data_IF_167001796724
#
_entry.id   IF_167001796724
#
_cell.length_a   1.000
_cell.length_b   1.000
_cell.length_c   1.000
_cell.angle_alpha   90.00
_cell.angle_beta   90.00
_cell.angle_gamma   90.00
#
_symmetry.space_group_name_H-M   'P 1'
#
loop_
_entity.id
_entity.type
_entity.pdbx_description
1 polymer ?
#
# COMPACT_ATOMS: atom_id res chain seq x y z
N UNK A 1 51.71 83.90 2.84
CA UNK A 1 50.78 84.09 1.69
C UNK A 1 50.18 82.72 1.60
N UNK A 2 48.86 83.04 1.91
CA UNK A 2 48.05 82.06 2.59
C UNK A 2 46.71 81.99 1.73
N UNK A 3 46.39 80.75 1.23
CA UNK A 3 44.88 80.55 1.10
C UNK A 3 44.31 79.65 1.30
N UNK A 4 42.82 80.12 1.95
CA UNK A 4 42.15 78.77 2.84
C UNK A 4 41.38 77.67 2.29
N UNK A 5 41.21 76.70 2.65
CA UNK A 5 40.52 75.36 1.88
C UNK A 5 38.88 76.02 2.65
N UNK A 6 37.56 75.39 1.86
CA UNK A 6 36.57 75.47 1.77
C UNK A 6 36.76 74.08 2.38
N UNK A 7 35.98 74.19 3.76
CA UNK A 7 35.04 72.58 4.81
C UNK A 7 33.31 72.53 3.18
N UNK A 8 33.75 71.22 3.09
CA UNK A 8 32.87 70.93 2.17
C UNK A 8 31.77 69.78 3.17
N UNK A 9 30.91 70.03 3.89
CA UNK A 9 29.77 69.58 4.25
C UNK A 9 29.56 67.93 4.19
N UNK A 10 29.97 67.00 4.52
CA UNK A 10 29.36 65.53 4.08
C UNK A 10 28.36 65.39 4.96
N UNK A 11 26.90 65.36 4.16
CA UNK A 11 25.86 64.94 4.25
C UNK A 11 25.81 63.39 3.64
N UNK A 12 25.57 62.61 5.20
CA UNK A 12 25.11 61.20 5.30
C UNK A 12 23.46 60.86 5.06
N UNK A 13 23.92 60.43 3.91
CA UNK A 13 22.54 59.44 3.71
C UNK A 13 22.55 58.38 4.18
N UNK A 14 21.71 58.08 5.31
CA UNK A 14 21.52 56.42 5.34
C UNK A 14 21.03 55.87 5.06
N UNK A 15 21.28 54.98 3.97
CA UNK A 15 20.39 53.66 3.47
C UNK A 15 19.39 53.17 4.15
N UNK A 16 18.03 53.18 4.56
CA UNK A 16 17.74 52.20 5.17
C UNK A 16 17.33 51.69 4.63
N UNK A 17 17.88 49.76 4.48
CA UNK A 17 17.72 48.65 4.12
C UNK A 17 16.58 48.10 4.23
N UNK A 18 15.62 48.62 3.63
CA UNK A 18 14.33 47.39 3.91
C UNK A 18 14.79 45.69 3.80
N UNK A 19 14.51 45.10 4.73
CA UNK A 19 15.41 43.68 4.15
C UNK A 19 13.67 43.20 4.18
N UNK A 20 13.21 42.82 2.76
CA UNK A 20 12.39 42.07 2.20
C UNK A 20 12.40 40.19 2.46
N UNK A 21 11.98 39.80 3.65
CA UNK A 21 12.18 38.87 4.34
C UNK A 21 11.28 38.11 3.53
N UNK A 22 11.70 37.13 2.73
CA UNK A 22 11.18 35.89 1.45
C UNK A 22 10.53 35.01 2.66
N UNK A 23 9.48 34.83 3.43
CA UNK A 23 9.13 33.46 3.96
C UNK A 23 8.86 33.01 2.59
N UNK A 24 10.36 31.66 1.98
CA UNK A 24 10.15 30.30 1.19
C UNK A 24 8.68 29.69 2.40
N UNK A 25 7.58 30.11 2.61
CA UNK A 25 6.72 29.18 2.72
C UNK A 25 6.83 27.74 1.58
N UNK A 26 7.73 26.62 2.07
CA UNK A 26 7.45 25.16 1.47
C UNK A 26 6.21 24.77 2.31
N UNK A 27 5.18 24.72 0.81
CA UNK A 27 4.32 24.09 0.63
C UNK A 27 4.59 22.68 0.35
N UNK A 28 4.78 21.96 1.21
CA UNK A 28 4.80 20.67 1.32
C UNK A 28 3.24 20.11 1.02
N UNK A 29 3.40 19.64 -0.11
CA UNK A 29 2.05 19.41 -1.10
C UNK A 29 2.08 17.95 -0.65
N UNK A 30 2.42 17.49 0.55
CA UNK A 30 1.68 15.63 0.75
C UNK A 30 0.71 15.86 0.27
N UNK A 31 0.76 15.20 -0.83
CA UNK A 31 -0.57 14.93 -1.72
C UNK A 31 -2.07 14.70 -0.79
N UNK A 32 -2.50 15.20 -0.29
CA UNK A 32 -4.26 14.68 0.09
C UNK A 32 -4.55 13.27 -0.64
N UNK A 33 -4.12 12.00 -0.11
CA UNK A 33 -4.79 11.21 -0.77
C UNK A 33 -6.15 10.99 -0.40
N UNK A 34 -7.38 10.95 -1.06
CA UNK A 34 -8.77 10.93 -0.69
C UNK A 34 -8.61 9.58 0.14
N UNK A 35 -9.10 9.95 1.27
CA UNK A 35 -9.40 9.28 2.58
C UNK A 35 -10.75 8.01 2.20
N UNK A 36 -10.60 6.74 1.95
CA UNK A 36 -11.96 6.01 1.59
C UNK A 36 -12.88 5.97 2.45
N UNK A 37 -13.97 6.79 1.64
CA UNK A 37 -15.66 6.70 2.57
C UNK A 37 -16.17 5.38 2.53
N UNK A 38 -16.02 4.76 3.93
CA UNK A 38 -16.34 3.64 4.15
C UNK A 38 -18.09 3.84 4.29
N UNK A 39 -18.51 4.76 4.69
CA UNK A 39 -20.44 4.96 4.88
C UNK A 39 -20.62 4.62 2.75
N UNK A 40 -19.86 5.22 2.02
CA UNK A 40 -20.12 4.75 0.78
C UNK A 40 -19.73 3.51 -0.01
N UNK A 41 -18.84 3.33 0.68
CA UNK A 41 -18.48 1.71 0.88
C UNK A 41 -18.98 0.38 0.94
N UNK A 42 -19.73 0.99 2.42
CA UNK A 42 -20.22 -0.28 2.94
C UNK A 42 -21.84 -0.59 2.12
N UNK A 43 -21.72 1.06 2.07
CA UNK A 43 -23.46 1.07 1.06
C UNK A 43 -23.54 0.37 -0.32
N UNK A 44 -22.21 0.68 -1.01
CA UNK A 44 -22.24 0.37 -2.58
C UNK A 44 -21.90 -1.34 -2.36
N UNK A 45 -21.36 -1.94 -1.20
CA UNK A 45 -20.92 -3.42 -1.18
C UNK A 45 -22.13 -4.06 -0.60
N UNK A 46 -23.42 -3.33 -0.08
CA UNK A 46 -24.64 -4.09 -0.03
C UNK A 46 -25.62 -4.13 -1.16
N UNK A 47 -24.95 -2.81 -1.86
CA UNK A 47 -26.37 -3.02 -3.10
C UNK A 47 -25.34 -3.99 -4.05
N UNK A 48 -24.62 -4.31 -3.92
CA UNK A 48 -23.70 -5.61 -4.91
C UNK A 48 -24.04 -6.84 -4.40
N UNK A 49 -23.77 -7.38 -3.52
CA UNK A 49 -23.56 -8.07 -2.78
C UNK A 49 -24.55 -8.39 -2.05
N UNK A 50 -25.72 -7.66 -1.60
CA UNK A 50 -26.52 -7.73 -0.47
C UNK A 50 -26.13 -7.73 0.81
N UNK A 51 -27.09 -7.99 1.66
CA UNK A 51 -26.36 -7.12 3.52
C UNK A 51 -25.72 -8.03 4.01
N UNK A 52 -24.63 -7.27 4.10
CA UNK A 52 -23.19 -7.82 4.71
C UNK A 52 -23.23 -8.73 5.94
N UNK A 53 -24.06 -8.96 7.08
CA UNK A 53 -24.05 -9.61 8.11
C UNK A 53 -23.10 -9.49 8.80
N UNK A 54 -22.75 -10.54 9.25
CA UNK A 54 -21.09 -10.91 10.20
C UNK A 54 -20.24 -9.81 9.42
N UNK A 55 -20.13 -9.66 8.13
CA UNK A 55 -19.04 -8.58 7.45
C UNK A 55 -18.86 -7.30 7.59
N UNK A 56 -19.90 -7.01 8.31
CA UNK A 56 -19.91 -5.69 8.46
C UNK A 56 -19.11 -5.37 9.85
N UNK A 57 -19.46 -6.30 10.84
CA UNK A 57 -18.04 -5.95 11.58
C UNK A 57 -16.80 -5.65 11.71
N UNK A 58 -16.65 -7.07 10.20
CA UNK A 58 -15.06 -7.20 10.10
C UNK A 58 -14.83 -5.94 9.47
N UNK A 59 -15.44 -5.43 8.63
CA UNK A 59 -15.07 -4.01 7.38
C UNK A 59 -15.43 -2.96 8.80
N UNK A 60 -15.87 -2.81 10.05
CA UNK A 60 -15.77 -1.53 10.86
C UNK A 60 -14.44 -1.62 11.35
N UNK A 61 -13.92 -3.08 11.72
CA UNK A 61 -12.78 -3.31 12.55
C UNK A 61 -11.58 -3.25 11.54
N UNK A 62 -11.59 -2.95 10.08
CA UNK A 62 -10.54 -2.92 9.27
C UNK A 62 -10.67 -1.56 9.24
N UNK A 63 -11.73 -0.59 8.54
CA UNK A 63 -11.39 1.15 9.35
C UNK A 63 -10.66 1.16 10.02
N UNK A 64 -11.36 0.63 11.38
CA UNK A 64 -10.39 1.05 12.91
C UNK A 64 -8.85 0.65 12.66
N UNK A 65 -8.69 -0.59 11.80
CA UNK A 65 -7.19 -0.68 11.67
C UNK A 65 -6.55 -0.17 10.41
N UNK A 66 -7.28 0.63 9.68
CA UNK A 66 -6.83 1.97 8.60
C UNK A 66 -6.42 2.72 9.26
N UNK A 67 -7.41 3.37 10.16
CA UNK A 67 -7.14 4.88 11.25
C UNK A 67 -6.03 4.95 11.77
N UNK A 68 -5.52 3.68 12.43
CA UNK A 68 -4.46 3.69 13.28
C UNK A 68 -3.07 3.78 12.37
N UNK A 69 -3.08 4.69 11.75
CA UNK A 69 -1.67 4.91 10.94
C UNK A 69 -0.41 5.23 12.12
N UNK A 70 -0.11 5.25 13.23
CA UNK A 70 0.60 5.86 14.18
C UNK A 70 1.86 4.70 13.94
N UNK A 71 2.79 4.85 14.39
CA UNK A 71 3.55 3.85 14.43
C UNK A 71 5.20 3.81 13.22
N UNK A 72 6.01 2.93 13.67
CA UNK A 72 6.60 2.71 12.37
C UNK A 72 6.18 1.91 11.17
N UNK A 73 6.65 1.96 10.15
CA UNK A 73 6.69 0.60 8.98
C UNK A 73 6.17 -0.57 9.37
N UNK A 74 7.24 -0.78 10.45
CA UNK A 74 7.20 -2.38 11.03
C UNK A 74 5.73 -2.62 11.64
N UNK A 75 5.83 -1.88 12.68
CA UNK A 75 4.41 -2.10 13.66
C UNK A 75 3.30 -1.70 12.43
N UNK A 76 3.08 -1.13 12.01
CA UNK A 76 2.22 -1.02 10.74
C UNK A 76 1.99 -2.97 9.71
N UNK A 77 3.24 -3.25 9.22
CA UNK A 77 3.29 -4.89 8.78
C UNK A 77 2.57 -5.74 9.55
N UNK A 78 2.89 -5.36 10.83
CA UNK A 78 2.61 -6.86 12.07
C UNK A 78 0.94 -6.79 12.33
N UNK A 79 0.54 -5.25 12.57
CA UNK A 79 -0.89 -4.66 12.48
C UNK A 79 -1.83 -5.53 11.81
N UNK A 80 -1.67 -5.07 10.39
CA UNK A 80 -2.39 -5.26 9.36
C UNK A 80 -1.96 -7.39 8.61
N UNK A 81 -0.80 -7.78 8.62
CA UNK A 81 -0.55 -8.69 8.54
C UNK A 81 -1.71 -9.67 10.01
N UNK A 82 -1.30 -9.44 11.39
CA UNK A 82 -2.01 -10.22 11.98
C UNK A 82 -3.79 -10.19 11.91
N UNK A 83 -4.09 -8.83 11.50
CA UNK A 83 -5.47 -8.87 11.40
C UNK A 83 -6.22 -9.56 10.14
N UNK A 84 -6.08 -9.19 9.47
CA UNK A 84 -6.28 -10.36 8.66
C UNK A 84 -5.78 -11.84 8.67
N UNK A 85 -4.70 -12.14 8.71
CA UNK A 85 -4.35 -13.69 9.46
C UNK A 85 -5.80 -13.81 10.55
N UNK A 86 -6.17 -13.09 11.28
CA UNK A 86 -7.17 -13.67 12.10
C UNK A 86 -8.75 -13.47 11.99
N UNK A 87 -9.08 -12.31 10.90
CA UNK A 87 -10.66 -11.86 10.44
C UNK A 87 -11.01 -12.70 9.58
N UNK A 88 -9.59 -13.53 8.43
CA UNK A 88 -10.19 -14.65 7.67
C UNK A 88 -10.13 -15.94 7.84
N UNK A 89 -10.66 -16.42 7.54
CA UNK A 89 -10.49 -17.99 7.39
C UNK A 89 -9.96 -18.53 5.96
N UNK A 90 -9.01 -19.60 5.94
CA UNK A 90 -8.18 -19.77 4.29
C UNK A 90 -9.51 -20.83 4.01
N UNK A 91 -9.71 -20.14 2.76
CA UNK A 91 -10.78 -21.28 2.45
C UNK A 91 -10.57 -21.08 0.13
N UNK A 92 -10.05 -22.06 -0.14
CA UNK A 92 -9.82 -22.68 -2.13
C UNK A 92 -11.10 -21.79 -2.71
N UNK A 93 -11.18 -20.63 -3.62
CA UNK A 93 -11.42 -20.38 -4.43
C UNK A 93 -13.14 -21.27 -4.61
N UNK A 94 -12.69 -22.49 -5.45
CA UNK A 94 -13.46 -23.57 -6.06
C UNK A 94 -14.50 -23.51 -4.91
N UNK A 95 -14.39 -23.60 -3.26
CA UNK A 95 -15.31 -24.04 -2.41
C UNK A 95 -15.84 -22.71 -1.90
N UNK A 96 -15.50 -21.17 -1.94
CA UNK A 96 -15.66 -20.20 -1.62
C UNK A 96 -16.48 -19.09 -2.79
N UNK A 97 -15.78 -19.77 -3.91
CA UNK A 97 -16.58 -18.83 -5.07
C UNK A 97 -17.10 -19.31 -6.15
N UNK A 98 -17.20 -20.90 -6.00
CA UNK A 98 -17.56 -22.14 -7.22
C UNK A 98 -16.36 -21.51 -8.93
N UNK A 99 -15.31 -20.86 -8.21
CA UNK A 99 -14.82 -20.24 -9.77
C UNK A 99 -13.16 -21.00 -9.34
N UNK A 100 -12.35 -21.47 -9.93
CA UNK A 100 -11.11 -21.79 -10.22
C UNK A 100 -10.13 -21.16 -9.51
N UNK A 101 -10.05 -19.00 -9.64
CA UNK A 101 -9.22 -18.47 -9.02
C UNK A 101 -9.89 -17.46 -9.22
N UNK A 102 -10.34 -17.04 -7.96
CA UNK A 102 -11.18 -15.83 -8.05
C UNK A 102 -10.62 -14.53 -7.20
N UNK A 103 -9.98 -13.41 -7.84
CA UNK A 103 -9.37 -12.39 -6.61
C UNK A 103 -10.32 -11.69 -6.23
N UNK A 104 -10.75 -11.89 -4.66
CA UNK A 104 -11.50 -10.96 -4.22
C UNK A 104 -10.95 -9.58 -4.08
N UNK A 105 -12.12 -8.94 -3.37
CA UNK A 105 -11.43 -7.23 -3.37
C UNK A 105 -11.16 -7.25 -1.77
N UNK A 106 -10.35 -6.37 -0.78
CA UNK A 106 -10.68 -6.82 0.72
C UNK A 106 -11.93 -6.34 1.04
N UNK A 107 -12.91 -5.63 0.52
CA UNK A 107 -14.45 -6.25 0.96
C UNK A 107 -14.83 -7.26 0.94
N UNK A 108 -14.93 -7.87 0.21
CA UNK A 108 -14.91 -9.32 -0.76
C UNK A 108 -14.87 -9.91 0.40
N UNK A 109 -13.89 -9.96 0.46
CA UNK A 109 -13.21 -11.22 1.48
C UNK A 109 -13.64 -10.92 3.07
N UNK A 110 -13.66 -9.80 3.45
CA UNK A 110 -14.42 -9.21 4.85
C UNK A 110 -15.82 -9.64 4.91
N UNK A 111 -16.58 -9.51 3.96
CA UNK A 111 -17.92 -10.21 3.92
C UNK A 111 -18.01 -11.80 4.39
N UNK A 112 -17.31 -12.56 3.13
CA UNK A 112 -17.40 -13.97 3.73
C UNK A 112 -16.21 -13.84 4.64
N UNK A 113 -15.79 -13.49 5.44
CA UNK A 113 -14.83 -13.47 6.15
C UNK A 113 -13.76 -15.31 6.13
N UNK A 114 -13.46 -15.15 4.46
CA UNK A 114 -12.50 -16.09 4.35
C UNK A 114 -12.18 -15.60 2.84
N UNK A 115 -10.98 -16.28 2.19
CA UNK A 115 -10.39 -16.05 1.30
C UNK A 115 -9.31 -17.40 1.05
N UNK A 116 -8.18 -17.23 0.31
CA UNK A 116 -7.21 -17.84 -0.54
C UNK A 116 -6.17 -17.01 -0.31
N UNK A 117 -4.92 -17.40 -0.77
CA UNK A 117 -3.47 -16.57 -0.46
C UNK A 117 -3.46 -15.37 -1.46
N UNK A 118 -4.09 -15.30 -2.25
CA UNK A 118 -4.13 -14.00 -3.45
C UNK A 118 -5.20 -13.11 -2.80
N UNK A 119 -5.85 -13.33 -2.05
CA UNK A 119 -7.25 -12.77 -1.51
C UNK A 119 -5.99 -12.01 -0.25
N UNK A 120 -5.36 -12.85 0.89
CA UNK A 120 -5.13 -12.25 1.55
C UNK A 120 -4.17 -11.15 1.61
N UNK A 121 -3.30 -11.72 0.11
CA UNK A 121 -2.45 -10.67 -0.16
C UNK A 121 -2.40 -9.25 -0.69
N UNK A 122 -3.62 -9.04 -1.28
CA UNK A 122 -4.35 -8.10 -1.96
C UNK A 122 -4.80 -7.23 -0.95
N UNK A 123 -5.17 -7.56 0.18
CA UNK A 123 -6.13 -7.10 1.07
C UNK A 123 -5.10 -6.55 2.12
N UNK A 124 -4.12 -7.28 1.94
CA UNK A 124 -2.88 -6.81 2.82
C UNK A 124 -2.22 -5.31 2.43
N UNK A 125 -1.88 -5.79 0.89
CA UNK A 125 -1.35 -4.83 0.01
C UNK A 125 -1.97 -3.48 -0.19
N UNK A 126 -3.75 -3.61 -0.45
CA UNK A 126 -4.67 -2.01 -0.23
C UNK A 126 -4.29 -1.37 1.07
N UNK A 127 -4.38 -2.48 2.71
CA UNK A 127 -4.20 -1.77 3.60
C UNK A 127 -2.98 -0.75 4.13
N UNK A 128 -1.66 -1.62 3.31
CA UNK A 128 -0.76 -0.78 3.15
C UNK A 128 -0.67 0.41 3.04
N UNK A 129 -0.82 0.31 2.05
CA UNK A 129 -0.92 1.61 1.10
C UNK A 129 -2.01 2.81 1.82
N UNK A 130 -2.88 2.11 1.87
CA UNK A 130 -3.80 3.43 2.07
C UNK A 130 -3.56 4.08 4.00
N UNK A 131 -2.60 2.72 4.56
CA UNK A 131 -2.11 3.60 5.82
C UNK A 131 -0.58 4.35 5.52
N UNK A 132 -0.05 4.54 4.24
CA UNK A 132 0.81 5.54 3.96
C UNK A 132 2.26 4.75 3.43
N UNK A 133 2.42 3.38 3.44
CA UNK A 133 3.25 2.91 3.04
C UNK A 133 3.71 2.74 1.16
N UNK A 134 4.72 3.33 0.78
CA UNK A 134 4.61 3.52 -0.46
C UNK A 134 4.22 2.29 -1.83
N UNK A 135 3.72 2.77 -2.55
CA UNK A 135 3.73 1.19 -3.43
C UNK A 135 4.86 0.55 -4.43
N UNK A 136 5.99 1.30 -4.19
CA UNK A 136 7.24 1.03 -4.73
C UNK A 136 8.20 0.10 -3.50
N UNK A 137 7.71 -0.06 -2.16
CA UNK A 137 8.15 -1.17 -1.24
C UNK A 137 7.10 -1.81 -0.99
N UNK A 138 5.94 -2.24 -1.84
CA UNK A 138 5.54 -3.26 -1.75
C UNK A 138 5.10 -4.43 -2.95
N UNK A 139 4.82 -5.49 -3.00
CA UNK A 139 5.03 -6.46 -4.20
C UNK A 139 4.13 -7.80 -3.74
N UNK A 140 3.02 -8.17 -4.57
CA UNK A 140 2.50 -9.27 -4.32
C UNK A 140 3.29 -10.50 -5.44
N UNK A 141 3.17 -11.17 -4.32
CA UNK A 141 4.44 -12.09 -5.01
C UNK A 141 3.88 -13.86 -5.20
N UNK A 142 4.01 -14.02 -6.36
CA UNK A 142 3.54 -15.42 -6.29
C UNK A 142 5.12 -16.31 -6.76
N UNK A 143 4.62 -17.40 -5.67
CA UNK A 143 5.87 -18.11 -5.42
C UNK A 143 5.52 -19.69 -5.13
N UNK A 144 6.72 -20.35 -5.41
CA UNK A 144 5.93 -22.23 -5.55
C UNK A 144 6.49 -22.60 -3.41
N UNK A 145 5.16 -22.58 -3.12
CA UNK A 145 5.37 -23.25 -1.90
C UNK A 145 5.66 -24.72 -1.75
N UNK A 146 6.87 -24.88 -1.54
CA UNK A 146 7.82 -26.29 -1.45
C UNK A 146 7.46 -27.47 -0.82
N UNK A 147 6.30 -27.10 0.61
CA UNK A 147 6.51 -28.30 1.44
C UNK A 147 4.98 -28.35 1.04
N UNK A 148 3.96 -27.41 0.15
CA UNK A 148 2.41 -28.06 -0.16
C UNK A 148 2.87 -28.36 -1.34
N UNK A 149 3.72 -28.51 -2.13
CA UNK A 149 4.33 -28.46 -3.71
C UNK A 149 3.27 -28.20 -4.94
N UNK A 150 2.77 -26.96 -3.97
CA UNK A 150 1.93 -25.70 -5.13
C UNK A 150 2.22 -24.40 -5.38
N UNK A 151 1.27 -23.10 -6.23
CA UNK A 151 1.34 -22.35 -6.41
C UNK A 151 0.62 -21.95 -4.58
N UNK A 152 1.51 -20.62 -4.77
CA UNK A 152 1.04 -19.74 -3.55
C UNK A 152 1.42 -18.05 -3.55
N UNK A 153 0.42 -17.50 -2.90
CA UNK A 153 0.90 -15.92 -3.05
C UNK A 153 0.84 -15.21 -1.49
N UNK A 154 2.13 -14.29 -1.68
CA UNK A 154 2.37 -13.64 -0.42
C UNK A 154 2.57 -12.63 -0.76
N UNK A 155 2.43 -11.39 -0.05
CA UNK A 155 2.82 -10.13 0.38
C UNK A 155 4.09 -9.79 0.73
N UNK A 156 5.34 -9.27 -0.23
CA UNK A 156 6.85 -9.03 0.07
C UNK A 156 6.48 -7.20 0.37
N UNK A 157 7.50 -6.68 1.36
CA UNK A 157 8.20 -5.77 1.94
C UNK A 157 9.30 -5.62 1.32
N UNK A 158 9.94 -4.26 0.94
CA UNK A 158 11.01 -3.88 0.87
C UNK A 158 11.47 -2.49 1.58
N UNK A 159 11.91 -2.18 2.43
CA UNK A 159 12.71 -1.11 3.36
C UNK A 159 13.31 -0.03 2.08
N UNK A 160 13.57 -0.78 1.35
CA UNK A 160 14.57 -0.21 0.15
C UNK A 160 14.43 -0.86 -0.85
N UNK A 161 14.39 -1.00 -2.29
CA UNK A 161 14.57 -1.28 -3.41
C UNK A 161 15.58 -2.57 -3.85
N UNK A 162 16.88 -2.15 -2.85
CA UNK A 162 17.76 -2.96 -3.11
C UNK A 162 17.61 -4.24 -1.50
N UNK A 163 16.98 -3.79 -0.83
CA UNK A 163 16.51 -4.49 1.14
C UNK A 163 16.01 -6.15 0.55
N UNK A 164 16.92 -6.91 1.36
CA UNK A 164 15.63 -8.30 1.31
C UNK A 164 14.36 -8.25 1.88
N UNK A 165 13.41 -8.79 1.40
CA UNK A 165 12.04 -8.34 1.49
C UNK A 165 11.55 -9.48 2.89
N UNK A 166 10.86 -8.70 3.60
CA UNK A 166 10.14 -9.19 4.41
C UNK A 166 8.71 -9.60 3.78
N UNK A 167 8.06 -10.99 4.28
CA UNK A 167 7.03 -11.77 3.94
C UNK A 167 6.07 -11.71 4.93
N UNK A 168 5.07 -11.22 4.27
CA UNK A 168 3.89 -11.49 4.91
C UNK A 168 3.00 -12.36 4.52
N UNK A 169 2.70 -13.61 5.32
CA UNK A 169 2.03 -14.73 4.63
C UNK A 169 0.91 -14.47 5.53
N UNK A 170 -0.08 -15.60 4.78
CA UNK A 170 -1.48 -16.23 5.35
C UNK A 170 -1.42 -17.28 6.09
N UNK A 171 -0.33 -18.01 5.81
CA UNK A 171 -0.36 -19.64 6.70
C UNK A 171 0.73 -19.24 7.97
N UNK A 172 1.00 -17.68 8.06
CA UNK A 172 1.94 -17.62 8.85
C UNK A 172 2.04 -16.21 9.43
N UNK A 173 1.64 -16.05 10.79
CA UNK A 173 1.49 -14.95 11.24
C UNK A 173 3.15 -13.86 11.59
N UNK A 174 3.86 -14.69 11.75
CA UNK A 174 5.28 -14.08 11.86
C UNK A 174 5.84 -13.38 10.52
N UNK A 175 6.11 -12.39 10.72
CA UNK A 175 6.75 -11.63 9.50
C UNK A 175 8.75 -12.14 9.14
N UNK A 176 8.99 -12.92 8.65
CA UNK A 176 10.05 -13.25 8.50
C UNK A 176 11.14 -12.56 6.99
N UNK A 177 12.05 -12.60 7.08
CA UNK A 177 13.17 -11.87 5.64
C UNK A 177 12.86 -13.53 5.13
N UNK A 178 13.13 -12.76 3.71
CA UNK A 178 12.66 -14.09 2.28
C UNK A 178 13.75 -15.29 3.00
N UNK A 179 14.76 -14.76 3.13
CA UNK A 179 15.92 -15.76 3.11
C UNK A 179 16.11 -16.94 4.60
N UNK A 180 15.01 -16.76 5.46
CA UNK A 180 14.51 -17.52 6.22
C UNK A 180 13.10 -18.29 5.90
N UNK A 181 12.68 -18.22 4.83
CA UNK A 181 11.48 -19.23 4.21
C UNK A 181 11.54 -19.67 2.90
N UNK A 182 13.15 -20.36 2.89
CA UNK A 182 13.62 -21.39 2.00
C UNK A 182 12.62 -22.72 1.88
N UNK A 183 11.27 -21.99 2.39
CA UNK A 183 9.96 -23.00 2.05
C UNK A 183 9.27 -22.31 0.69
N UNK A 184 9.35 -20.96 0.42
CA UNK A 184 9.02 -20.82 -1.44
C UNK A 184 10.33 -20.26 -1.93
N UNK A 185 9.74 -20.27 -3.05
CA UNK A 185 10.02 -19.93 -4.22
C UNK A 185 9.93 -19.10 -5.20
N UNK A 186 10.70 -17.65 -5.56
CA UNK A 186 9.65 -17.08 -5.99
C UNK A 186 9.74 -17.15 -7.67
N UNK A 187 8.30 -16.67 -8.41
CA UNK A 187 8.25 -16.44 -9.79
C UNK A 187 8.35 -15.51 -10.69
N UNK A 188 7.32 -14.69 -9.82
CA UNK A 188 7.47 -13.39 -10.22
C UNK A 188 6.51 -12.52 -9.26
N UNK A 189 6.71 -11.14 -9.10
CA UNK A 189 6.03 -9.92 -8.50
C UNK A 189 5.68 -8.79 -8.94
N UNK A 190 4.26 -8.41 -8.52
CA UNK A 190 3.63 -7.43 -9.26
C UNK A 190 3.15 -6.23 -7.87
N UNK A 191 2.97 -5.00 -8.49
CA UNK A 191 2.11 -4.33 -7.97
C UNK A 191 1.16 -3.33 -8.88
N UNK A 192 0.85 -1.93 -8.50
CA UNK A 192 0.48 -1.17 -9.52
C UNK A 192 1.36 0.09 -10.22
N UNK A 193 2.41 -0.48 -10.00
CA UNK A 193 3.60 0.06 -10.87
C UNK A 193 4.15 -0.78 -11.76
N UNK A 194 3.84 -2.08 -12.07
CA UNK A 194 5.19 -3.16 -12.85
C UNK A 194 4.94 -4.49 -12.42
N UNK A 195 5.50 -5.30 -13.08
CA UNK A 195 5.76 -6.68 -13.04
C UNK A 195 7.31 -6.95 -12.60
N UNK A 196 7.73 -7.53 -12.22
CA UNK A 196 8.87 -7.82 -11.81
C UNK A 196 8.98 -9.77 -11.61
N UNK A 197 10.50 -10.22 -12.44
CA UNK A 197 10.76 -11.14 -12.40
C UNK A 197 11.74 -11.66 -11.44
N UNK A 198 12.32 -12.32 -10.51
CA UNK A 198 13.48 -12.85 -10.04
C UNK A 198 15.08 -13.05 -11.10
N UNK A 199 15.68 -12.36 -10.30
CA UNK A 199 17.16 -12.29 -11.29
C UNK A 199 18.67 -12.37 -10.15
N UNK A 200 19.50 -13.04 -11.10
CA UNK A 200 20.78 -12.98 -9.94
C UNK A 200 21.64 -11.80 -9.38
N UNK A 201 21.02 -10.53 -9.78
CA UNK A 201 21.26 -9.44 -8.84
C UNK A 201 20.48 -8.98 -8.32
N UNK A 202 19.14 -9.25 -8.32
CA UNK A 202 17.76 -9.20 -7.31
C UNK A 202 16.45 -8.86 -8.11
N UNK A 203 15.46 -8.47 -7.84
CA UNK A 203 14.39 -8.49 -9.04
C UNK A 203 14.56 -7.57 -10.29
N UNK A 204 14.19 -7.92 -11.01
CA UNK A 204 13.49 -7.09 -12.29
C UNK A 204 13.00 -6.62 -12.87
N UNK A 205 12.31 -5.53 -12.64
CA UNK A 205 11.49 -4.69 -13.73
C UNK A 205 10.71 -5.17 -15.08
N UNK A 206 9.72 -5.87 -15.90
CA UNK A 206 9.97 -6.32 -17.19
C UNK A 206 9.03 -5.45 -17.95
N UNK A 207 7.53 -5.20 -16.89
CA UNK A 207 6.76 -4.61 -17.85
C UNK A 207 5.66 -3.39 -16.65
N UNK A 208 4.52 -3.92 -17.28
CA UNK A 208 3.17 -2.89 -16.27
C UNK A 208 2.38 -4.08 -15.81
N UNK A 209 1.16 -3.64 -14.99
CA UNK A 209 0.41 -4.66 -14.36
C UNK A 209 -0.83 -4.61 -15.29
N UNK A 210 -1.07 -3.57 -16.48
CA UNK A 210 -2.25 -3.62 -17.58
C UNK A 210 -2.55 -4.63 -18.19
N UNK A 211 -1.56 -5.79 -18.12
CA UNK A 211 -1.63 -7.24 -18.96
C UNK A 211 -1.90 -8.02 -17.88
N UNK A 212 -2.42 -7.91 -16.48
CA UNK A 212 -2.44 -8.90 -15.57
C UNK A 212 -4.08 -8.62 -15.32
N UNK A 213 -5.14 -9.36 -16.45
CA UNK A 213 -6.59 -9.25 -16.27
C UNK A 213 -7.18 -9.58 -14.93
N UNK A 214 -6.48 -10.42 -13.63
CA UNK A 214 -7.15 -10.35 -12.76
C UNK A 214 -7.43 -8.97 -11.63
N UNK A 215 -5.82 -8.65 -11.64
CA UNK A 215 -5.41 -7.60 -11.16
C UNK A 215 -6.46 -6.30 -11.91
N UNK A 216 -6.41 -6.14 -12.85
CA UNK A 216 -7.31 -5.14 -14.03
C UNK A 216 -8.62 -5.22 -13.35
N UNK A 217 -9.25 -6.52 -12.48
CA UNK A 217 -10.38 -7.09 -12.51
C UNK A 217 -11.11 -6.89 -10.93
N UNK A 218 -9.28 -7.38 -9.90
CA UNK A 218 -9.72 -6.55 -8.64
C UNK A 218 -10.00 -4.86 -8.75
N UNK A 219 -9.01 -4.20 -9.34
CA UNK A 219 -9.06 -2.85 -9.54
C UNK A 219 -10.80 -2.05 -10.04
N UNK A 220 -11.15 -2.75 -10.76
CA UNK A 220 -12.42 -2.60 -11.44
C UNK A 220 -13.62 -2.87 -10.46
N UNK A 221 -13.89 -3.49 -9.63
CA UNK A 221 -15.02 -4.05 -8.44
C UNK A 221 -14.26 -3.36 -7.07
N UNK A 222 -12.95 -3.04 -6.77
CA UNK A 222 -13.20 -2.18 -5.74
C UNK A 222 -13.43 -0.77 -6.28
N UNK A 223 -13.23 -0.03 -7.85
CA UNK A 223 -13.83 1.13 -8.47
C UNK A 223 -15.62 0.81 -8.07
N UNK A 224 -15.90 -0.06 -8.49
CA UNK A 224 -17.08 0.19 -8.07
C UNK A 224 -18.06 -0.47 -6.86
N UNK A 225 -17.26 -0.92 -5.74
CA UNK A 225 -17.45 -1.03 -4.28
C UNK A 225 -17.38 0.71 -3.58
N UNK A 226 -16.88 2.10 -4.45
CA UNK A 226 -16.92 3.22 -3.96
C UNK A 226 -15.29 3.62 -3.71
N UNK A 227 -14.58 2.99 -3.92
CA UNK A 227 -12.95 3.04 -4.08
C UNK A 227 -12.41 4.08 -5.17
N UNK A 228 -12.02 5.35 -5.00
CA UNK A 228 -11.25 6.52 -5.80
C UNK A 228 -10.23 5.82 -6.41
N UNK A 229 -10.48 5.99 -7.85
CA UNK A 229 -9.14 5.31 -8.89
C UNK A 229 -7.99 5.89 -8.20
N UNK A 230 -7.49 6.76 -7.93
CA UNK A 230 -6.35 7.46 -7.44
C UNK A 230 -5.79 7.33 -6.69
N UNK A 231 -6.82 6.47 -5.44
CA UNK A 231 -6.54 5.55 -4.06
C UNK A 231 -5.99 4.20 -3.99
N UNK A 232 -6.35 3.88 -5.20
CA UNK A 232 -5.60 2.14 -5.32
C UNK A 232 -4.83 1.77 -6.52
N UNK A 233 -4.55 3.15 -7.27
CA UNK A 233 -3.41 3.12 -8.20
C UNK A 233 -1.98 3.21 -7.66
#
# INVERSE_FOLDING_TARGET
MDSPVPITRMLSFAAQRCGLAVLLGCLMLGGLRADWDFALISRRAEALYGPLGDGTARVDAWQTLLNARQGSEQERLERVNSFFNQQLRYVEDIDLWHENDYWATPVQSLIKGAGDCEDYAIAKYFSLRHMGIPSEKLRITYVKALRQNRAHMVLTYYSTPQAQPLVLDSLMNAIKPASQRTDLVPVYAFNAEGLWLPGASGNRKVGDTKRLSRWQDVLKKMQAEGFAADSID
#
